data_IF_163870254693
#
_entry.id   IF_163870254693
#
_cell.length_a   1.000
_cell.length_b   1.000
_cell.length_c   1.000
_cell.angle_alpha   90.00
_cell.angle_beta   90.00
_cell.angle_gamma   90.00
#
_symmetry.space_group_name_H-M   'P 1'
#
loop_
_entity.id
_entity.type
_entity.pdbx_description
1 polymer ?
#
# COMPACT_ATOMS: atom_id res chain seq x y z
N UNK A 1 -46.46 43.29 -6.33
CA UNK A 1 -46.58 42.91 -7.25
C UNK A 1 -46.24 41.68 -6.64
N UNK A 2 -46.86 40.81 -6.45
CA UNK A 2 -46.52 39.13 -6.01
C UNK A 2 -46.40 38.10 -7.14
N UNK A 3 -45.32 37.80 -7.35
CA UNK A 3 -45.34 36.38 -8.35
C UNK A 3 -45.23 35.06 -7.55
N UNK A 4 -46.30 34.46 -8.10
CA UNK A 4 -46.53 32.96 -7.53
C UNK A 4 -45.87 31.84 -8.45
N UNK A 5 -44.42 31.34 -8.17
CA UNK A 5 -44.54 30.09 -9.08
C UNK A 5 -45.13 29.38 -8.82
N UNK A 6 -46.04 28.66 -9.82
CA UNK A 6 -46.56 27.68 -10.01
C UNK A 6 -45.44 26.07 -10.27
N UNK A 7 -45.49 25.22 -9.81
CA UNK A 7 -44.32 24.01 -10.34
C UNK A 7 -45.64 23.26 -10.12
N UNK A 8 -45.11 23.09 -11.96
CA UNK A 8 -46.05 21.65 -12.40
C UNK A 8 -45.34 20.39 -11.74
N UNK A 9 -46.19 19.88 -11.09
CA UNK A 9 -46.07 18.49 -10.80
C UNK A 9 -45.69 17.23 -11.83
N UNK A 10 -44.94 17.27 -12.70
CA UNK A 10 -44.83 16.94 -13.67
C UNK A 10 -43.51 15.78 -13.92
N UNK A 11 -43.99 14.81 -14.01
CA UNK A 11 -42.23 13.71 -14.48
C UNK A 11 -42.44 13.86 -15.76
N UNK A 12 -40.63 14.23 -16.47
CA UNK A 12 -40.71 14.97 -17.50
C UNK A 12 -40.55 13.27 -18.04
N UNK A 13 -40.34 13.34 -19.63
CA UNK A 13 -40.40 12.64 -20.30
C UNK A 13 -39.10 11.90 -19.95
N UNK A 14 -39.03 10.25 -20.47
CA UNK A 14 -37.75 9.72 -20.09
C UNK A 14 -36.58 10.19 -21.48
N UNK A 15 -35.41 10.54 -20.86
CA UNK A 15 -34.15 10.76 -21.56
C UNK A 15 -33.99 9.69 -22.72
N UNK A 16 -33.12 10.19 -23.62
CA UNK A 16 -32.78 9.20 -24.45
C UNK A 16 -31.57 7.93 -23.89
N UNK A 17 -31.88 6.62 -24.61
CA UNK A 17 -31.17 5.39 -23.95
C UNK A 17 -29.54 5.82 -24.24
N UNK A 18 -28.86 5.40 -23.02
CA UNK A 18 -27.43 5.90 -22.97
C UNK A 18 -26.73 4.61 -24.03
N UNK A 19 -26.12 4.97 -24.96
CA UNK A 19 -25.40 3.91 -25.52
C UNK A 19 -24.34 3.39 -25.28
N UNK A 20 -24.74 1.65 -25.33
CA UNK A 20 -23.60 0.80 -24.89
C UNK A 20 -22.22 1.02 -25.39
N UNK A 21 -21.37 1.63 -24.42
CA UNK A 21 -19.90 2.37 -25.06
C UNK A 21 -18.61 0.79 -24.33
N UNK A 22 -19.19 0.31 -23.60
CA UNK A 22 -17.78 -0.41 -22.83
C UNK A 22 -17.53 -2.02 -24.04
N UNK A 23 -18.36 -2.03 -25.17
CA UNK A 23 -17.71 -3.21 -25.57
C UNK A 23 -16.35 -3.09 -26.70
N UNK A 24 -16.45 -1.93 -27.09
CA UNK A 24 -15.50 -1.57 -28.06
C UNK A 24 -14.15 -0.98 -27.71
N UNK A 25 -14.06 -1.06 -26.15
CA UNK A 25 -12.94 -0.58 -25.48
C UNK A 25 -11.28 -1.19 -25.85
N UNK A 26 -10.08 -0.88 -26.23
CA UNK A 26 -9.03 -1.09 -26.64
C UNK A 26 -8.13 -0.64 -25.15
N UNK A 27 -7.56 -2.48 -24.64
CA UNK A 27 -6.48 -1.38 -24.08
C UNK A 27 -5.46 -1.67 -24.26
N UNK A 28 -4.19 -0.81 -24.29
CA UNK A 28 -2.97 -0.93 -24.55
C UNK A 28 -2.01 -1.04 -23.27
N UNK A 29 -2.81 -1.21 -22.28
CA UNK A 29 -1.71 -1.14 -21.11
C UNK A 29 -0.99 -2.72 -20.94
N UNK A 30 -0.06 -3.13 -20.68
CA UNK A 30 0.47 -4.58 -20.49
C UNK A 30 0.10 -5.41 -19.23
N UNK A 31 -0.75 -6.32 -19.22
CA UNK A 31 -0.50 -7.20 -18.33
C UNK A 31 0.67 -7.39 -17.41
N UNK A 32 0.20 -7.66 -16.47
CA UNK A 32 1.47 -8.11 -15.35
C UNK A 32 1.42 -10.24 -16.22
N UNK A 33 2.63 -10.47 -16.68
CA UNK A 33 2.87 -11.38 -17.45
C UNK A 33 3.42 -12.83 -16.34
N UNK A 34 4.50 -12.22 -15.23
CA UNK A 34 4.65 -12.88 -13.89
C UNK A 34 5.94 -11.92 -13.26
N UNK A 35 5.86 -12.32 -11.58
CA UNK A 35 6.81 -11.60 -11.40
C UNK A 35 7.59 -13.00 -11.21
N UNK A 36 9.54 -12.55 -10.05
CA UNK A 36 10.08 -13.26 -9.57
C UNK A 36 10.61 -12.41 -8.73
N UNK A 37 10.92 -13.44 -7.02
CA UNK A 37 11.46 -13.13 -5.94
C UNK A 37 12.99 -12.45 -6.45
N UNK A 38 13.86 -13.51 -7.25
CA UNK A 38 15.32 -12.98 -7.69
C UNK A 38 15.82 -14.11 -7.39
N UNK A 39 17.17 -14.20 -7.24
CA UNK A 39 18.15 -15.15 -7.13
C UNK A 39 18.60 -14.81 -5.76
N UNK A 40 17.95 -16.17 -4.59
CA UNK A 40 18.70 -16.05 -3.00
C UNK A 40 17.85 -15.14 -2.36
N UNK A 41 16.40 -14.70 -2.71
CA UNK A 41 15.18 -14.02 -2.34
C UNK A 41 13.95 -14.84 -2.26
N UNK A 42 13.17 -14.57 -1.19
CA UNK A 42 11.95 -14.92 -1.30
C UNK A 42 11.29 -13.84 -1.22
N UNK A 43 9.78 -13.71 -1.47
CA UNK A 43 8.92 -12.72 -1.55
C UNK A 43 8.02 -12.60 -0.14
N UNK A 44 8.18 -11.06 0.11
CA UNK A 44 8.31 -9.96 1.41
C UNK A 44 10.02 -10.17 2.26
N UNK A 45 11.01 -10.71 1.64
CA UNK A 45 12.11 -10.45 2.21
C UNK A 45 12.28 -9.06 2.32
N UNK A 46 13.60 -8.64 3.45
CA UNK A 46 13.74 -7.21 3.26
C UNK A 46 15.11 -7.37 2.86
N UNK A 47 15.28 -6.32 2.00
CA UNK A 47 16.82 -5.84 1.57
C UNK A 47 17.38 -4.66 2.09
N UNK A 48 16.79 -3.99 2.80
CA UNK A 48 17.58 -3.06 3.41
C UNK A 48 16.39 -2.96 4.90
N UNK A 49 17.03 -3.37 5.53
CA UNK A 49 16.30 -3.13 6.92
C UNK A 49 16.11 -1.67 7.80
N UNK A 50 15.21 -1.15 8.30
CA UNK A 50 14.66 -0.09 8.84
C UNK A 50 16.22 0.54 10.15
N UNK A 51 16.64 1.95 10.32
CA UNK A 51 17.25 2.11 11.66
C UNK A 51 17.01 1.36 12.62
N UNK A 52 17.81 1.14 13.42
CA UNK A 52 17.35 0.51 14.63
C UNK A 52 16.67 1.47 15.80
N UNK A 53 17.16 2.98 15.57
CA UNK A 53 16.83 4.18 16.25
C UNK A 53 16.24 5.08 15.21
N UNK A 54 14.89 5.03 15.81
CA UNK A 54 14.63 6.95 14.91
C UNK A 54 13.92 7.72 16.10
N UNK A 55 13.73 9.04 15.98
CA UNK A 55 13.16 9.70 16.81
C UNK A 55 11.75 10.60 15.84
N UNK A 56 11.08 10.84 16.57
CA UNK A 56 9.90 11.58 16.53
C UNK A 56 9.69 12.84 15.31
N UNK A 57 9.07 12.53 14.39
CA UNK A 57 9.23 13.93 13.27
C UNK A 57 10.49 12.60 12.01
N UNK A 58 11.07 12.24 12.42
CA UNK A 58 12.39 11.73 11.22
C UNK A 58 11.44 10.78 10.56
N UNK A 59 12.10 10.24 9.24
CA UNK A 59 11.62 9.25 8.83
C UNK A 59 12.22 7.76 8.91
N UNK A 60 11.36 6.83 9.13
CA UNK A 60 12.08 5.42 8.57
C UNK A 60 11.71 4.73 7.98
N UNK A 61 12.47 4.10 7.03
CA UNK A 61 11.86 3.09 5.63
C UNK A 61 12.75 1.36 5.79
N UNK A 62 12.03 0.94 4.75
CA UNK A 62 12.26 -0.77 4.56
C UNK A 62 12.42 -0.95 3.78
N UNK A 63 13.02 -1.50 3.11
CA UNK A 63 12.99 -1.94 1.29
C UNK A 63 12.42 -3.64 1.23
N UNK A 64 11.71 -4.04 0.59
CA UNK A 64 11.41 -5.32 0.26
C UNK A 64 11.11 -6.15 -0.72
N UNK A 65 10.97 -7.48 -0.73
CA UNK A 65 10.90 -8.17 -2.47
C UNK A 65 9.69 -8.05 -2.57
N UNK A 66 8.88 -7.44 -3.74
CA UNK A 66 7.92 -7.35 -3.91
C UNK A 66 7.18 -7.80 -5.79
N UNK A 67 6.60 -8.61 -5.40
CA UNK A 67 5.51 -8.54 -6.14
C UNK A 67 5.03 -7.64 -7.38
N UNK A 68 4.07 -7.15 -8.51
CA UNK A 68 3.20 -6.57 -8.88
C UNK A 68 2.16 -6.07 -7.85
N UNK A 69 1.88 -5.11 -7.50
CA UNK A 69 0.59 -4.56 -7.04
C UNK A 69 -0.67 -4.60 -7.65
N UNK A 70 -0.64 -4.75 -9.14
CA UNK A 70 -1.77 -4.82 -9.87
C UNK A 70 -1.94 -6.51 -9.91
N UNK A 71 -1.66 -7.45 -9.10
CA UNK A 71 -1.95 -8.71 -9.29
C UNK A 71 -2.82 -8.91 -8.06
N UNK A 72 -3.06 -8.02 -6.77
CA UNK A 72 -4.17 -8.60 -6.02
C UNK A 72 -4.27 -6.70 -5.07
N UNK A 73 -5.36 -6.27 -5.48
CA UNK A 73 -5.75 -5.16 -5.17
C UNK A 73 -6.05 -5.37 -3.96
N UNK A 74 -5.35 -4.98 -3.08
CA UNK A 74 -5.93 -5.04 -1.17
C UNK A 74 -7.44 -3.86 -1.11
N UNK A 75 -8.23 -4.37 -1.92
CA UNK A 75 -9.67 -3.62 -1.34
C UNK A 75 -9.79 -3.50 -0.15
N UNK A 76 -10.07 -2.74 1.22
CA UNK A 76 -9.93 -2.96 2.31
C UNK A 76 -9.21 -3.30 3.29
N UNK A 77 -8.12 -3.76 2.69
CA UNK A 77 -7.10 -4.22 3.19
C UNK A 77 -6.15 -3.08 3.11
N UNK A 78 -4.47 -3.36 3.32
CA UNK A 78 -3.77 -2.49 3.23
C UNK A 78 -2.70 -2.93 2.04
N UNK A 79 -1.30 -2.85 1.93
CA UNK A 79 -0.43 -3.29 1.58
C UNK A 79 0.72 -2.59 2.25
N UNK A 80 1.09 -1.70 3.53
CA UNK A 80 1.78 -1.85 4.70
C UNK A 80 0.91 -1.58 5.87
N UNK A 81 1.91 -2.04 6.58
CA UNK A 81 1.03 -1.38 8.13
C UNK A 81 2.42 -1.04 9.28
N UNK A 82 2.49 0.14 9.91
CA UNK A 82 3.36 -0.06 11.11
C UNK A 82 2.80 -0.50 12.10
N UNK A 83 3.25 -1.08 13.14
CA UNK A 83 3.13 -2.04 14.48
C UNK A 83 3.66 -1.58 15.40
N UNK A 84 2.98 -1.39 16.44
CA UNK A 84 3.78 -0.89 17.74
C UNK A 84 3.40 -2.18 18.51
N UNK A 85 4.95 -2.81 19.12
CA UNK A 85 4.77 -3.89 20.26
C UNK A 85 4.12 -3.39 21.52
N UNK A 86 3.24 -4.43 21.49
CA UNK A 86 2.56 -4.47 23.24
C UNK A 86 3.38 -4.75 24.41
N UNK A 87 2.41 -4.94 25.54
CA UNK A 87 3.54 -5.15 26.85
C UNK A 87 3.55 -6.94 26.89
N UNK A 88 2.63 -7.86 26.16
CA UNK A 88 2.50 -8.98 25.85
C UNK A 88 3.42 -9.95 24.54
N UNK A 89 4.34 -9.41 24.33
CA UNK A 89 4.56 -9.31 22.76
C UNK A 89 3.97 -9.16 21.73
N UNK A 90 2.95 -9.22 21.19
CA UNK A 90 1.98 -8.86 20.73
C UNK A 90 2.17 -7.36 19.84
N UNK A 91 2.10 -7.29 18.80
CA UNK A 91 1.94 -6.24 17.86
C UNK A 91 0.06 -5.98 17.44
N UNK A 92 0.49 -3.97 17.66
CA UNK A 92 -1.16 -3.16 17.31
C UNK A 92 -0.41 -2.41 16.14
N UNK A 93 -1.28 -2.54 15.03
CA UNK A 93 -1.32 -1.65 14.08
C UNK A 93 -1.54 -0.09 14.49
N UNK A 94 -0.75 0.68 14.27
CA UNK A 94 -1.09 2.13 14.37
C UNK A 94 -0.84 2.98 13.05
N UNK A 95 -0.26 2.53 11.93
CA UNK A 95 -0.51 2.99 10.81
C UNK A 95 -1.19 1.95 9.61
N UNK A 96 -1.59 2.58 8.58
CA UNK A 96 -1.59 1.74 7.60
C UNK A 96 -0.99 2.55 5.88
N UNK A 97 -1.37 1.85 5.03
CA UNK A 97 -1.04 2.85 3.69
C UNK A 97 -1.80 3.98 3.31
N UNK A 98 -3.10 3.65 4.27
CA UNK A 98 -4.47 5.02 4.13
C UNK A 98 -3.95 6.20 4.92
N UNK A 99 -2.83 6.20 6.11
CA UNK A 99 -2.37 6.98 6.75
C UNK A 99 -1.38 7.87 6.30
N UNK A 100 -1.26 9.42 6.28
CA UNK A 100 -0.68 10.38 5.34
C UNK A 100 0.95 10.28 5.41
N UNK A 101 1.13 9.78 6.85
CA UNK A 101 2.48 9.66 7.35
C UNK A 101 3.34 8.53 6.63
N UNK A 102 2.59 7.53 6.03
CA UNK A 102 3.34 6.18 4.89
C UNK A 102 3.32 6.45 3.84
N UNK A 103 4.25 5.82 3.11
CA UNK A 103 4.34 6.16 1.96
C UNK A 103 4.74 4.53 1.51
N UNK A 104 4.08 3.72 0.19
CA UNK A 104 4.18 3.07 -0.87
C UNK A 104 4.98 3.24 -1.83
N UNK A 105 6.10 2.81 -2.45
CA UNK A 105 6.93 3.15 -3.71
C UNK A 105 6.94 1.78 -4.36
N UNK A 106 6.20 1.22 -5.14
CA UNK A 106 6.87 -0.12 -6.02
C UNK A 106 7.89 0.18 -7.15
N UNK A 107 8.44 -0.43 -6.91
CA UNK A 107 9.92 -0.65 -8.09
C UNK A 107 10.09 -1.47 -9.09
N UNK A 108 9.88 -1.46 -10.18
CA UNK A 108 10.17 -2.31 -11.15
C UNK A 108 12.01 -2.39 -11.27
N UNK A 109 12.55 -3.60 -11.07
CA UNK A 109 13.94 -3.67 -10.80
C UNK A 109 14.29 -4.19 -11.98
N UNK A 110 13.45 -5.31 -12.89
CA UNK A 110 14.16 -5.79 -14.21
C UNK A 110 12.72 -6.86 -15.03
N UNK A 111 12.11 -5.71 -16.31
CA UNK A 111 11.12 -6.40 -16.78
C UNK A 111 10.97 -7.82 -17.05
N UNK A 112 12.46 -7.95 -17.84
CA UNK A 112 12.87 -8.96 -18.15
C UNK A 112 13.04 -10.07 -16.72
N UNK A 113 13.33 -9.87 -16.38
CA UNK A 113 13.39 -11.29 -15.03
C UNK A 113 12.15 -10.85 -14.14
N UNK A 114 11.39 -10.19 -14.39
CA UNK A 114 10.31 -10.21 -13.65
C UNK A 114 10.57 -9.69 -12.26
N UNK A 115 11.31 -8.77 -11.76
CA UNK A 115 11.87 -8.29 -10.19
C UNK A 115 11.50 -7.22 -9.98
N UNK A 116 10.89 -6.90 -8.94
CA UNK A 116 10.07 -5.60 -8.27
C UNK A 116 10.44 -5.67 -6.86
N UNK A 117 10.84 -4.40 -5.93
CA UNK A 117 10.91 -4.44 -4.61
C UNK A 117 9.87 -3.21 -4.65
N UNK A 118 9.47 -3.02 -3.21
CA UNK A 118 8.81 -2.17 -2.81
C UNK A 118 9.52 -1.45 -1.33
N UNK A 119 10.08 0.37 -1.77
CA UNK A 119 10.14 0.74 -0.59
C UNK A 119 8.82 1.68 0.20
N UNK A 120 8.85 1.07 1.47
CA UNK A 120 7.73 1.35 2.48
C UNK A 120 8.67 2.61 3.25
N UNK A 121 8.30 3.46 3.22
CA UNK A 121 8.56 4.93 4.53
C UNK A 121 7.25 5.42 5.63
N UNK A 122 7.81 5.57 6.95
CA UNK A 122 6.64 6.25 7.80
C UNK A 122 8.02 7.44 8.54
N UNK A 123 7.05 8.55 8.42
CA UNK A 123 7.13 9.29 8.95
C UNK A 123 6.96 9.68 10.22
N UNK A 124 7.54 9.53 11.33
CA UNK A 124 7.32 9.25 12.57
C UNK A 124 5.70 10.52 13.21
N UNK A 125 5.10 10.22 13.60
CA UNK A 125 4.04 11.73 14.00
C UNK A 125 4.90 12.49 15.05
N UNK A 126 4.60 13.91 15.20
CA UNK A 126 4.29 14.08 16.37
C UNK A 126 3.30 13.74 17.55
N UNK A 127 3.50 13.53 18.47
CA UNK A 127 2.76 12.97 19.52
C UNK A 127 2.82 11.19 19.45
N UNK A 128 3.61 10.72 18.57
CA UNK A 128 3.91 9.22 18.49
C UNK A 128 4.46 8.66 19.75
N UNK A 129 4.17 7.39 20.81
CA UNK A 129 4.22 6.94 21.89
C UNK A 129 5.73 6.30 21.89
N UNK A 130 6.54 7.06 22.71
CA UNK A 130 8.40 5.83 22.66
C UNK A 130 7.45 4.39 22.66
N UNK A 131 8.34 3.31 22.02
CA UNK A 131 8.31 2.40 22.09
C UNK A 131 8.79 1.19 20.91
N UNK A 132 8.55 0.05 20.61
CA UNK A 132 9.51 -0.90 19.65
C UNK A 132 8.01 -1.01 18.83
N UNK A 133 8.65 -0.36 17.26
CA UNK A 133 7.95 -0.53 16.42
C UNK A 133 8.38 -1.68 15.27
N UNK A 134 7.63 -2.24 14.23
CA UNK A 134 7.69 -2.68 12.97
C UNK A 134 7.45 -2.06 11.92
N UNK A 135 7.58 -2.40 10.61
CA UNK A 135 6.99 -2.57 9.37
C UNK A 135 6.79 -3.68 8.96
N UNK A 136 5.70 -4.13 8.26
CA UNK A 136 5.01 -4.94 7.81
C UNK A 136 4.55 -4.85 6.00
N UNK A 137 4.51 -5.46 5.30
CA UNK A 137 4.56 -5.24 3.88
C UNK A 137 3.47 -6.52 3.54
N UNK A 138 2.14 -6.42 3.21
CA UNK A 138 1.62 -7.29 2.37
C UNK A 138 1.62 -7.33 1.13
N UNK A 139 1.38 -8.51 -0.11
CA UNK A 139 1.53 -8.69 -1.31
C UNK A 139 1.29 -9.86 -2.05
N UNK A 140 0.85 -9.85 -3.55
CA UNK A 140 0.78 -10.84 -4.15
C UNK A 140 1.82 -10.74 -5.43
N UNK A 141 2.02 -12.11 -5.54
CA UNK A 141 2.76 -12.30 -6.62
C UNK A 141 2.19 -13.22 -7.64
N UNK A 142 2.82 -13.29 -8.96
CA UNK A 142 1.82 -13.90 -10.14
C UNK A 142 3.35 -15.32 -10.45
N UNK A 143 2.85 -16.50 -10.52
CA UNK A 143 3.77 -16.98 -11.11
C UNK A 143 3.76 -17.62 -12.59
N UNK A 144 4.22 -17.61 -13.18
CA UNK A 144 4.76 -17.80 -14.78
C UNK A 144 3.28 -18.52 -15.20
N UNK A 145 2.95 -19.41 -14.87
CA UNK A 145 1.87 -20.19 -15.05
C UNK A 145 0.45 -19.62 -14.77
N UNK A 146 0.62 -18.49 -14.14
CA UNK A 146 -0.57 -17.36 -13.80
C UNK A 146 -1.05 -17.51 -12.40
N UNK A 147 -1.12 -18.71 -11.47
CA UNK A 147 -1.12 -18.23 -10.07
C UNK A 147 -1.13 -17.42 -9.20
N UNK A 148 -1.58 -16.91 -9.00
CA UNK A 148 -1.40 -15.30 -7.82
C UNK A 148 -2.21 -15.71 -6.26
N UNK A 149 -0.42 -15.71 -5.70
CA UNK A 149 -0.53 -16.17 -4.19
C UNK A 149 0.20 -15.00 -3.04
N UNK A 150 -0.45 -14.87 -2.27
CA UNK A 150 -0.29 -14.07 -1.42
C UNK A 150 0.82 -13.74 -0.26
N UNK A 151 1.64 -12.88 -0.13
CA UNK A 151 2.69 -13.04 1.03
C UNK A 151 3.14 -12.05 2.12
N UNK A 152 3.44 -12.34 3.24
CA UNK A 152 3.72 -10.80 3.97
C UNK A 152 5.34 -10.98 4.04
N UNK A 153 5.74 -9.70 4.35
CA UNK A 153 7.36 -9.49 4.74
C UNK A 153 7.64 -8.61 5.85
N UNK A 154 8.17 -8.99 6.90
CA UNK A 154 8.36 -8.49 8.44
C UNK A 154 9.51 -7.77 8.73
N UNK A 155 9.91 -6.30 8.70
CA UNK A 155 11.26 -5.93 8.92
C UNK A 155 11.66 -6.43 10.24
N UNK A 156 12.80 -5.72 10.50
CA UNK A 156 13.77 -5.80 12.21
C UNK A 156 12.62 -4.83 12.71
N UNK A 157 12.69 -4.71 13.94
CA UNK A 157 11.77 -4.09 15.31
C UNK A 157 13.06 -2.55 15.31
N UNK A 158 12.53 -1.54 15.38
CA UNK A 158 13.26 -0.60 15.60
C UNK A 158 12.81 0.26 16.75
N UNK A 159 13.59 1.12 17.18
CA UNK A 159 12.88 1.79 18.37
C UNK A 159 12.92 3.60 18.56
N UNK A 160 11.23 4.07 18.33
CA UNK A 160 11.04 5.30 18.34
C UNK A 160 11.30 5.84 19.65
N UNK A 161 12.17 7.10 19.55
CA UNK A 161 12.21 7.71 21.31
C UNK A 161 12.15 9.65 20.97
N UNK A 162 11.38 9.61 21.83
CA UNK A 162 11.76 11.39 21.79
C UNK A 162 12.74 11.84 20.65
N UNK A 163 12.63 13.63 20.57
CA UNK A 163 13.59 14.12 20.23
C UNK A 163 14.14 14.83 21.44
N UNK A 164 15.82 14.64 21.54
CA UNK A 164 16.41 14.93 22.31
C UNK A 164 16.66 16.29 21.99
N UNK A 165 16.54 17.30 22.58
CA UNK A 165 16.89 18.95 22.38
C UNK A 165 18.06 18.68 22.56
N UNK A 166 19.05 19.77 22.30
CA UNK A 166 20.81 19.41 22.70
C UNK A 166 20.36 20.48 23.59
#
# INVERSE_FOLDING_TARGET
>A
MNYTFQFQNTTPSPGPEVPESFSDLISLLPPVIFDTAGIGYDYGDVMEQPKSIVKIGETVSATFVSGHPRNGIHQEGSYLVIEKQDGNNGWRVVATDANWETKFHWIRRSSILGTSKVEISWTVPFGTEPGVYRIRHFGHHKYIYGTIEPYEGVSASFKVSFIVSP
#
